data_IF_086532709959
#
_entry.id   IF_086532709959
#
_cell.length_a   1.000
_cell.length_b   1.000
_cell.length_c   1.000
_cell.angle_alpha   90.00
_cell.angle_beta   90.00
_cell.angle_gamma   90.00
#
_symmetry.space_group_name_H-M   'P 1'
#
loop_
_entity.id
_entity.type
_entity.pdbx_description
1 polymer ?
#
# COMPACT_ATOMS: atom_id res chain seq x y z
N UNK A 1 -22.44 -19.56 -36.68
CA UNK A 1 -23.85 -18.83 -36.94
C UNK A 1 -24.95 -18.46 -35.20
N UNK A 2 -24.12 -19.47 -34.57
CA UNK A 2 -25.02 -19.53 -33.34
C UNK A 2 -25.06 -18.16 -32.47
N UNK A 3 -23.80 -17.27 -32.45
CA UNK A 3 -23.39 -16.02 -31.96
C UNK A 3 -24.71 -14.91 -32.11
N UNK A 4 -24.89 -14.61 -33.51
CA UNK A 4 -26.12 -13.67 -34.13
C UNK A 4 -27.09 -13.51 -33.23
N UNK A 5 -27.83 -15.37 -33.30
CA UNK A 5 -28.90 -15.72 -32.89
C UNK A 5 -29.03 -15.45 -31.06
N UNK A 6 -28.14 -15.12 -30.35
CA UNK A 6 -27.58 -14.76 -28.80
C UNK A 6 -27.63 -13.37 -29.19
N UNK A 7 -27.99 -12.70 -29.76
CA UNK A 7 -27.84 -11.14 -29.75
C UNK A 7 -26.91 -10.43 -29.09
N UNK A 8 -25.35 -11.58 -29.30
CA UNK A 8 -24.42 -10.70 -28.73
C UNK A 8 -23.56 -10.19 -30.11
N UNK A 9 -23.95 -9.41 -30.70
CA UNK A 9 -23.44 -8.38 -32.38
C UNK A 9 -22.01 -8.10 -32.09
N UNK A 10 -21.31 -7.74 -31.04
CA UNK A 10 -20.10 -7.77 -30.62
C UNK A 10 -19.65 -8.40 -31.14
N UNK A 11 -19.43 -9.72 -29.97
CA UNK A 11 -18.68 -10.59 -30.07
C UNK A 11 -18.78 -11.59 -31.68
N UNK A 12 -19.78 -11.50 -32.07
CA UNK A 12 -19.80 -12.03 -33.60
C UNK A 12 -19.27 -11.31 -34.68
N UNK A 13 -19.51 -10.03 -34.53
CA UNK A 13 -18.74 -8.94 -35.58
C UNK A 13 -16.83 -9.17 -34.64
N UNK A 14 -16.12 -9.45 -34.14
CA UNK A 14 -15.14 -9.55 -33.41
C UNK A 14 -14.43 -10.97 -34.06
N UNK A 15 -15.18 -11.82 -34.13
CA UNK A 15 -15.16 -12.86 -34.12
C UNK A 15 -14.55 -13.16 -35.77
N UNK A 16 -15.84 -12.66 -36.48
CA UNK A 16 -15.82 -12.77 -37.90
C UNK A 16 -14.34 -11.94 -38.58
N UNK A 17 -14.54 -10.17 -37.44
CA UNK A 17 -12.88 -9.51 -37.76
C UNK A 17 -11.68 -10.51 -37.55
N UNK A 18 -11.72 -11.60 -36.52
CA UNK A 18 -10.49 -12.11 -36.21
C UNK A 18 -10.40 -13.23 -37.15
N UNK A 19 -11.46 -14.29 -37.49
CA UNK A 19 -11.25 -14.73 -38.81
C UNK A 19 -10.82 -14.48 -40.27
N UNK A 20 -11.29 -13.61 -40.73
CA UNK A 20 -11.26 -12.90 -42.14
C UNK A 20 -9.97 -12.29 -42.37
N UNK A 21 -9.44 -11.78 -41.08
CA UNK A 21 -7.91 -11.04 -41.71
C UNK A 21 -6.92 -11.55 -40.68
N UNK A 22 -5.76 -10.82 -41.04
CA UNK A 22 -4.33 -11.57 -41.26
C UNK A 22 -4.26 -12.04 -40.32
N UNK A 23 -2.92 -13.22 -39.71
CA UNK A 23 -2.90 -13.67 -38.44
C UNK A 23 -2.02 -12.55 -37.45
N UNK A 24 -1.51 -11.66 -38.49
CA UNK A 24 -0.44 -10.13 -37.37
C UNK A 24 -1.67 -9.36 -36.62
N UNK A 25 -2.92 -9.58 -37.48
CA UNK A 25 -4.38 -8.95 -36.41
C UNK A 25 -4.28 -9.55 -35.16
N UNK A 26 -4.92 -10.51 -35.38
CA UNK A 26 -5.49 -11.74 -33.93
C UNK A 26 -4.29 -11.74 -33.22
N UNK A 27 -3.25 -11.18 -33.65
CA UNK A 27 -2.19 -11.76 -32.62
C UNK A 27 -1.85 -10.00 -31.85
N UNK A 28 -2.13 -9.36 -32.69
CA UNK A 28 -2.30 -7.80 -31.73
C UNK A 28 -3.41 -7.93 -30.91
N UNK A 29 -4.67 -8.17 -30.94
CA UNK A 29 -5.77 -7.97 -30.45
C UNK A 29 -5.62 -9.03 -29.53
N UNK A 30 -4.73 -10.20 -29.50
CA UNK A 30 -4.63 -11.68 -28.49
C UNK A 30 -3.71 -10.90 -27.54
N UNK A 31 -2.52 -10.12 -28.23
CA UNK A 31 -1.22 -9.16 -27.24
C UNK A 31 -1.90 -8.15 -26.21
N UNK A 32 -2.98 -7.81 -26.60
CA UNK A 32 -3.65 -6.84 -26.01
C UNK A 32 -4.67 -7.16 -24.71
N UNK A 33 -5.07 -8.14 -25.57
CA UNK A 33 -6.20 -8.87 -24.11
C UNK A 33 -5.71 -9.25 -23.09
N UNK A 34 -4.43 -10.17 -23.25
CA UNK A 34 -3.66 -11.09 -22.23
C UNK A 34 -3.05 -9.74 -21.59
N UNK A 35 -2.88 -8.13 -21.78
CA UNK A 35 -1.87 -7.33 -21.17
C UNK A 35 -3.31 -7.12 -20.28
N UNK A 36 -4.73 -6.95 -20.70
CA UNK A 36 -5.58 -6.05 -20.11
C UNK A 36 -6.41 -7.41 -18.76
N UNK A 37 -5.89 -8.65 -19.44
CA UNK A 37 -6.53 -9.79 -18.52
C UNK A 37 -5.82 -9.37 -17.07
N UNK A 38 -4.55 -9.16 -16.81
CA UNK A 38 -3.94 -9.23 -16.13
C UNK A 38 -3.45 -7.90 -15.42
N UNK A 39 -4.14 -6.74 -15.21
CA UNK A 39 -4.33 -5.44 -14.65
C UNK A 39 -4.85 -5.62 -13.05
N UNK A 40 -3.96 -6.92 -12.34
CA UNK A 40 -3.76 -6.78 -11.06
C UNK A 40 -3.36 -5.71 -10.22
N UNK A 41 -3.75 -4.71 -9.96
CA UNK A 41 -3.02 -3.28 -9.35
C UNK A 41 -3.05 -3.88 -8.33
N UNK A 42 -1.54 -3.82 -8.24
CA UNK A 42 -0.91 -4.28 -7.07
C UNK A 42 -1.23 -2.78 -5.86
N UNK A 43 -1.13 -3.48 -4.84
CA UNK A 43 -1.48 -2.29 -3.70
C UNK A 43 -0.07 -1.15 -3.71
N UNK A 44 -0.73 0.16 -3.27
CA UNK A 44 0.12 1.58 -2.99
C UNK A 44 0.97 0.48 -1.99
N UNK A 45 2.08 1.03 -1.30
CA UNK A 45 3.16 1.35 -0.08
C UNK A 45 2.38 1.50 1.06
N UNK A 46 1.05 2.55 0.80
CA UNK A 46 0.51 2.66 1.94
C UNK A 46 -0.51 1.92 2.43
N UNK A 47 -1.50 1.43 1.42
CA UNK A 47 -1.75 0.49 1.79
C UNK A 47 -1.43 -1.07 2.14
N UNK A 48 -0.54 -1.17 1.59
CA UNK A 48 0.55 -2.57 2.32
C UNK A 48 0.91 -2.11 3.45
N UNK A 49 1.20 -1.00 3.85
CA UNK A 49 1.97 -0.51 5.32
C UNK A 49 0.19 -0.61 5.89
N UNK A 50 -1.07 -0.06 5.99
CA UNK A 50 -2.14 -0.46 6.50
C UNK A 50 -2.19 -1.68 6.98
N UNK A 51 -2.35 -2.46 6.00
CA UNK A 51 -1.83 -3.92 5.92
C UNK A 51 -1.64 -4.20 7.34
N UNK A 52 -0.44 -4.36 7.19
CA UNK A 52 0.92 -4.68 7.85
C UNK A 52 0.46 -4.17 9.72
N UNK A 53 -0.24 -2.71 9.54
CA UNK A 53 -0.49 -2.67 10.85
C UNK A 53 -1.72 -2.93 11.55
N UNK A 54 -2.81 -3.48 10.66
CA UNK A 54 -4.35 -4.02 11.34
C UNK A 54 -4.26 -4.68 11.35
N UNK A 55 -3.05 -6.00 10.89
CA UNK A 55 -3.14 -6.98 10.50
C UNK A 55 -2.06 -8.21 11.60
N UNK A 56 -1.35 -6.82 12.55
CA UNK A 56 -0.37 -7.05 13.29
C UNK A 56 0.95 -8.21 12.70
N UNK A 57 1.46 -7.56 11.35
CA UNK A 57 1.99 -8.62 10.92
C UNK A 57 3.54 -8.42 10.44
N UNK A 58 3.94 -9.08 11.08
CA UNK A 58 5.78 -9.29 11.55
C UNK A 58 6.44 -9.14 9.94
N UNK A 59 7.69 -8.64 9.57
CA UNK A 59 8.01 -8.25 8.12
C UNK A 59 8.08 -10.21 7.49
N UNK A 60 8.40 -10.85 8.22
CA UNK A 60 8.20 -12.23 8.01
C UNK A 60 6.80 -12.96 7.40
N UNK A 61 5.96 -12.33 7.81
CA UNK A 61 4.72 -13.29 8.02
C UNK A 61 4.07 -12.18 6.71
N UNK A 62 4.42 -11.30 6.41
CA UNK A 62 4.20 -10.45 5.17
C UNK A 62 5.14 -10.98 3.81
N UNK A 63 6.01 -11.44 3.89
CA UNK A 63 6.92 -11.74 2.96
C UNK A 63 6.59 -13.36 2.67
N UNK A 64 5.91 -13.98 3.24
CA UNK A 64 5.07 -15.20 3.25
C UNK A 64 4.34 -14.90 2.50
N UNK A 65 3.36 -14.10 2.94
CA UNK A 65 1.64 -13.64 2.09
C UNK A 65 2.01 -13.75 0.99
N UNK A 66 3.07 -12.42 0.39
CA UNK A 66 3.97 -11.97 -1.23
C UNK A 66 4.00 -13.14 -1.55
N UNK A 67 5.00 -14.22 -1.16
CA UNK A 67 5.52 -15.21 -1.86
C UNK A 67 4.37 -16.10 -2.42
N UNK A 68 3.38 -16.57 -1.25
CA UNK A 68 2.33 -17.36 -1.55
C UNK A 68 1.17 -16.70 -2.32
N UNK A 69 1.15 -15.48 -2.73
CA UNK A 69 0.25 -14.54 -3.96
C UNK A 69 1.55 -14.96 -4.80
N UNK A 70 2.56 -14.53 -4.94
CA UNK A 70 3.26 -14.81 -6.40
C UNK A 70 3.21 -16.35 -7.26
N UNK A 71 3.71 -17.19 -5.67
CA UNK A 71 3.19 -18.81 -6.30
C UNK A 71 1.98 -18.61 -7.06
N UNK A 72 0.83 -18.27 -6.84
CA UNK A 72 -0.46 -18.49 -7.81
C UNK A 72 -0.95 -17.82 -8.94
N UNK A 73 0.50 -16.68 -8.89
CA UNK A 73 0.20 -16.12 -9.98
C UNK A 73 -0.72 -14.52 -9.50
N UNK A 74 -0.58 -14.35 -8.84
CA UNK A 74 -1.10 -13.13 -8.18
C UNK A 74 0.02 -12.14 -7.91
N UNK A 75 0.14 -11.15 -8.45
CA UNK A 75 1.19 -9.71 -7.89
C UNK A 75 0.29 -8.62 -6.91
N UNK A 76 -0.76 -8.84 -6.28
CA UNK A 76 -0.91 -8.00 -5.10
C UNK A 76 -0.36 -7.47 -4.40
N UNK A 77 0.69 -7.98 -3.75
CA UNK A 77 1.68 -7.48 -2.64
C UNK A 77 2.77 -6.47 -3.22
N UNK A 78 2.68 -5.11 -2.91
CA UNK A 78 4.05 -4.49 -3.07
C UNK A 78 5.40 -5.56 -2.06
N UNK A 79 6.71 -5.22 -3.02
CA UNK A 79 7.91 -6.04 -2.35
C UNK A 79 8.17 -4.61 -1.37
N UNK A 80 8.55 -5.36 0.30
CA UNK A 80 8.64 -4.59 1.22
C UNK A 80 9.67 -3.85 0.97
N UNK A 81 10.40 -3.75 -0.29
CA UNK A 81 11.35 -2.36 0.00
C UNK A 81 10.06 -0.63 -0.28
N UNK A 82 9.01 -1.40 -1.18
CA UNK A 82 7.91 -0.03 -1.21
C UNK A 82 7.61 0.23 0.53
N UNK A 83 6.94 -0.47 0.52
CA UNK A 83 6.73 -1.15 2.13
C UNK A 83 7.15 0.27 3.21
N UNK A 84 8.81 -0.31 3.01
CA UNK A 84 9.54 0.64 3.51
C UNK A 84 9.61 1.73 3.57
N UNK A 85 9.72 2.29 2.06
CA UNK A 85 10.25 3.86 2.10
C UNK A 85 8.31 4.47 2.82
N UNK A 86 7.45 4.07 2.10
CA UNK A 86 6.43 4.29 3.01
C UNK A 86 6.19 4.72 4.28
N UNK A 87 6.55 3.42 4.98
CA UNK A 87 7.02 3.87 6.44
C UNK A 87 7.92 4.97 6.95
N UNK A 88 8.63 5.15 6.13
CA UNK A 88 9.79 6.05 6.24
C UNK A 88 9.24 7.59 6.12
N UNK A 89 8.74 7.67 4.90
CA UNK A 89 7.44 8.81 4.62
C UNK A 89 6.54 9.32 5.55
N UNK A 90 5.94 8.71 6.68
CA UNK A 90 5.29 8.46 7.42
C UNK A 90 5.93 9.55 9.08
N UNK A 91 7.74 9.55 9.05
CA UNK A 91 8.27 9.49 10.49
C UNK A 91 8.54 10.94 10.24
N UNK A 92 8.16 12.07 10.73
CA UNK A 92 8.85 13.50 10.87
C UNK A 92 10.24 13.51 10.84
N UNK A 93 10.74 14.45 10.52
CA UNK A 93 12.13 15.01 10.67
C UNK A 93 12.60 15.14 11.86
N UNK A 94 14.19 14.94 12.29
CA UNK A 94 14.49 15.60 13.53
C UNK A 94 14.01 14.63 15.09
N UNK A 95 14.22 13.33 14.16
CA UNK A 95 13.64 12.39 16.04
C UNK A 95 15.13 12.37 16.55
N UNK A 96 14.86 12.61 17.71
CA UNK A 96 16.57 12.24 18.68
C UNK A 96 15.81 11.32 19.14
N UNK A 97 16.66 10.06 18.92
CA UNK A 97 16.68 9.18 20.34
C UNK A 97 18.16 8.66 21.37
N UNK A 98 17.68 8.28 22.27
CA UNK A 98 19.31 8.43 23.26
C UNK A 98 18.33 6.85 24.05
N UNK A 99 19.24 6.44 24.39
CA UNK A 99 18.86 5.52 25.80
C UNK A 99 17.79 5.55 26.44
N UNK A 100 17.69 7.36 27.40
CA UNK A 100 16.72 6.97 28.39
C UNK A 100 15.35 8.13 27.54
N UNK A 101 15.36 8.74 26.54
CA UNK A 101 14.55 8.96 25.92
C UNK A 101 14.50 9.67 24.21
N UNK A 102 13.24 9.60 23.76
CA UNK A 102 13.13 9.90 22.51
C UNK A 102 11.94 11.24 22.41
N UNK A 103 12.65 12.08 21.38
CA UNK A 103 12.46 13.72 21.48
C UNK A 103 12.18 13.78 20.09
N UNK A 104 11.17 14.83 19.45
CA UNK A 104 10.88 15.33 17.85
C UNK A 104 10.90 16.66 18.34
N UNK A 105 11.40 17.72 17.37
CA UNK A 105 10.45 19.15 17.29
C UNK A 105 8.88 18.73 17.16
N UNK A 106 8.10 19.78 18.33
CA UNK A 106 6.56 20.03 17.88
C UNK A 106 6.52 20.58 16.79
N UNK A 107 7.35 21.69 15.96
CA UNK A 107 6.88 22.25 14.89
C UNK A 107 6.99 21.35 13.81
N UNK A 108 7.96 20.28 13.82
CA UNK A 108 8.35 19.28 12.78
C UNK A 108 7.27 18.26 12.79
N UNK A 109 6.85 18.21 13.96
CA UNK A 109 6.00 17.32 13.84
C UNK A 109 4.66 17.53 14.00
N UNK A 110 4.02 18.91 14.27
CA UNK A 110 2.99 19.33 13.70
C UNK A 110 2.67 19.54 12.02
N UNK A 111 3.94 20.57 11.66
CA UNK A 111 3.91 20.47 10.35
C UNK A 111 3.90 19.08 9.02
N UNK A 112 4.30 17.90 9.69
CA UNK A 112 4.25 17.23 9.11
C UNK A 112 2.90 16.41 9.22
N UNK A 113 2.36 16.42 10.52
CA UNK A 113 0.90 15.95 10.83
C UNK A 113 0.28 16.62 9.29
N UNK A 114 -0.15 17.87 9.36
CA UNK A 114 -0.54 18.72 8.70
C UNK A 114 -0.28 18.05 7.51
N UNK A 115 0.80 18.48 6.72
CA UNK A 115 0.90 17.82 5.05
C UNK A 115 0.30 16.47 5.00
N UNK A 116 0.48 15.46 6.11
CA UNK A 116 0.14 14.38 5.99
C UNK A 116 -1.67 14.16 5.35
N UNK A 117 -2.13 15.11 6.23
CA UNK A 117 -3.88 15.34 6.36
C UNK A 117 -4.07 15.81 5.27
N UNK A 118 -3.44 17.01 4.42
CA UNK A 118 -3.71 17.63 3.48
C UNK A 118 -3.45 17.04 1.96
N UNK A 119 -2.18 15.93 2.25
CA UNK A 119 -2.31 14.55 1.28
C UNK A 119 -2.87 13.95 0.97
N UNK A 120 -3.68 13.19 2.33
CA UNK A 120 -4.60 12.56 1.98
C UNK A 120 -6.26 12.63 1.51
N UNK A 121 -6.33 13.93 1.43
CA UNK A 121 -7.59 14.48 1.24
C UNK A 121 -7.64 15.54 0.21
N UNK A 122 -6.20 15.46 -0.70
CA UNK A 122 -5.92 16.39 -1.75
C UNK A 122 -6.96 16.19 -2.65
N UNK A 123 -7.35 14.65 -2.82
CA UNK A 123 -8.48 14.73 -4.15
C UNK A 123 -9.82 15.63 -4.09
N UNK A 124 -9.94 15.98 -2.92
CA UNK A 124 -11.43 16.61 -2.41
C UNK A 124 -10.80 18.09 -2.53
N UNK A 125 -9.88 18.63 -2.03
CA UNK A 125 -8.96 19.59 -2.01
C UNK A 125 -8.49 20.03 -3.46
N UNK A 126 -8.58 19.55 -4.31
CA UNK A 126 -7.87 20.09 -5.80
C UNK A 126 -9.17 20.64 -6.69
N UNK A 127 -9.95 20.76 -6.12
CA UNK A 127 -11.32 21.57 -6.45
C UNK A 127 -11.05 23.39 -6.19
N UNK A 128 -10.36 23.74 -5.17
CA UNK A 128 -10.20 25.29 -4.51
C UNK A 128 -8.58 25.29 -4.47
N UNK A 129 -8.94 27.03 -5.30
CA UNK A 129 -7.88 27.59 -5.44
C UNK A 129 -7.08 28.08 -4.43
N UNK A 130 -7.62 28.43 -3.79
CA UNK A 130 -7.22 28.41 -2.04
C UNK A 130 -8.07 28.11 -0.67
N UNK A 131 -7.55 27.69 0.08
CA UNK A 131 -7.95 27.15 1.65
C UNK A 131 -7.42 27.82 2.50
N UNK A 132 -8.09 28.59 3.59
CA UNK A 132 -7.61 28.58 4.50
C UNK A 132 -8.32 27.69 5.43
N UNK A 133 -7.36 27.08 6.21
CA UNK A 133 -7.61 25.88 6.91
C UNK A 133 -6.68 26.03 8.56
N UNK A 134 -7.27 26.17 9.35
CA UNK A 134 -7.02 26.11 10.67
C UNK A 134 -7.07 24.73 11.53
N UNK A 135 -5.81 24.07 11.95
CA UNK A 135 -5.32 22.94 12.24
C UNK A 135 -5.55 23.46 14.06
N UNK A 136 -6.57 22.52 14.29
CA UNK A 136 -6.81 21.92 15.71
C UNK A 136 -5.93 20.95 16.63
N UNK A 137 -5.20 21.03 17.43
CA UNK A 137 -4.59 19.79 18.07
C UNK A 137 -5.20 19.99 19.42
N UNK A 138 -4.90 18.81 19.71
CA UNK A 138 -5.23 18.47 21.20
C UNK A 138 -3.66 17.36 21.94
N UNK A 139 -3.43 17.86 22.88
CA UNK A 139 -1.87 17.02 23.44
C UNK A 139 -2.16 16.69 25.19
N UNK A 140 -1.18 15.73 25.41
CA UNK A 140 -1.60 15.54 26.63
C UNK A 140 -0.20 14.43 27.00
N UNK A 141 -0.05 13.69 28.32
CA UNK A 141 0.99 13.00 28.62
C UNK A 141 0.41 12.38 29.65
N UNK A 142 0.52 10.52 29.87
CA UNK A 142 0.22 10.08 30.41
C UNK A 142 1.20 8.53 30.74
N UNK A 143 1.09 7.86 31.85
CA UNK A 143 2.58 7.13 32.08
C UNK A 143 1.88 5.33 32.73
N UNK A 144 2.95 4.69 31.34
CA UNK A 144 2.34 2.95 31.91
C UNK A 144 3.29 2.36 32.63
N UNK A 145 2.82 1.75 33.88
CA UNK A 145 3.83 0.81 34.57
C UNK A 145 3.68 -0.65 34.01
N UNK A 146 5.12 -1.43 34.25
CA UNK A 146 4.86 -3.05 34.06
C UNK A 146 5.34 -3.55 32.57
N UNK A 147 6.38 -3.10 31.97
CA UNK A 147 7.31 -3.73 30.77
C UNK A 147 8.01 -4.46 31.48
N UNK A 148 8.14 -5.64 31.23
CA UNK A 148 9.06 -6.57 30.74
C UNK A 148 10.80 -6.12 30.19
N UNK A 149 11.33 -5.92 31.36
CA UNK A 149 12.77 -5.98 31.06
C UNK A 149 13.46 -7.15 30.60
N UNK A 150 13.37 -8.08 29.19
CA UNK A 150 14.33 -8.94 28.73
C UNK A 150 15.78 -8.64 28.90
N UNK A 151 15.88 -8.61 30.35
CA UNK A 151 17.42 -8.58 30.25
C UNK A 151 18.06 -10.76 30.39
N UNK A 152 18.96 -10.99 29.36
CA UNK A 152 19.19 -12.39 29.66
C UNK A 152 19.85 -12.77 30.66
N UNK A 153 19.97 -11.59 31.90
CA UNK A 153 21.04 -12.12 32.70
C UNK A 153 19.72 -12.21 34.37
N UNK A 154 18.65 -11.84 33.70
CA UNK A 154 17.82 -12.32 35.18
C UNK A 154 17.44 -13.56 35.73
N UNK A 155 17.37 -14.38 33.98
CA UNK A 155 17.11 -15.90 34.16
C UNK A 155 18.21 -16.55 35.21
N UNK A 156 18.65 -16.84 36.29
CA UNK A 156 19.23 -17.26 37.21
C UNK A 156 18.99 -19.39 36.33
N UNK A 157 20.22 -19.37 35.20
CA UNK A 157 20.54 -20.39 34.90
C UNK A 157 21.65 -20.96 35.87
N UNK A 158 21.46 -21.36 37.40
CA UNK A 158 22.57 -22.30 37.59
C UNK A 158 23.00 -23.32 37.24
N UNK A 159 24.07 -23.54 36.82
CA UNK A 159 25.26 -24.50 36.30
C UNK A 159 24.88 -25.60 37.14
#
# INVERSE_FOLDING_TARGET
MKLRDEGDEATSKLLKEVTTWTPTRARRVLSRWRKTDHIQSQLSGEEALSLIISSELTKRQYKILRETAKNHGHMLYPSYEIVRKAKYAAYPDGIRVTEDFCEVDLQALVLHTASRIVASVSTVLSSRKKINSTLICKYGFDGSSGHSIKTALANGRQV
#
